data_IF_859971947510
#
_entry.id   IF_859971947510
#
_cell.length_a   1.000
_cell.length_b   1.000
_cell.length_c   1.000
_cell.angle_alpha   90.00
_cell.angle_beta   90.00
_cell.angle_gamma   90.00
#
_symmetry.space_group_name_H-M   'P 1'
#
loop_
_entity.id
_entity.type
_entity.pdbx_description
1 polymer ?
#
# COMPACT_ATOMS: atom_id res chain seq x y z
N UNK A 1 -7.91 3.86 14.01
CA UNK A 1 -7.01 3.22 14.31
C UNK A 1 -5.40 3.66 13.19
N UNK A 2 -4.79 4.46 13.56
CA UNK A 2 -3.21 4.72 12.70
C UNK A 2 -2.41 3.88 12.94
N UNK A 3 -2.24 2.67 13.78
CA UNK A 3 -1.23 1.99 13.77
C UNK A 3 -1.54 0.50 13.20
N UNK A 4 -2.93 0.03 12.46
CA UNK A 4 -3.51 -1.08 12.09
C UNK A 4 -2.71 -0.88 10.87
N UNK A 5 -2.36 -2.03 10.55
CA UNK A 5 -1.68 -2.68 9.04
C UNK A 5 -2.47 -2.85 7.93
N UNK A 6 -2.31 -2.59 7.06
CA UNK A 6 -3.63 -3.82 5.54
C UNK A 6 -2.38 -4.33 4.76
N UNK A 7 -2.66 -5.57 3.89
CA UNK A 7 -1.18 -6.15 3.01
C UNK A 7 -1.98 -6.54 1.95
N UNK A 8 -1.64 -6.52 0.84
CA UNK A 8 -2.16 -7.32 -0.81
C UNK A 8 -0.87 -7.79 -0.88
N UNK A 9 -0.44 -8.95 -0.73
CA UNK A 9 0.30 -9.80 -0.66
C UNK A 9 0.73 -10.09 -2.39
N UNK A 10 -0.46 -10.05 -3.06
CA UNK A 10 -0.65 -10.60 -4.65
C UNK A 10 -1.61 -10.23 -5.47
N UNK A 11 -0.93 -8.50 -5.65
CA UNK A 11 -1.96 -7.66 -6.13
C UNK A 11 -2.49 -7.77 -7.68
N UNK A 12 -3.40 -7.41 -8.42
CA UNK A 12 -4.24 -7.19 -9.69
C UNK A 12 -3.64 -6.03 -9.80
N UNK A 13 -5.24 -5.29 -9.86
CA UNK A 13 -5.28 -3.65 -10.40
C UNK A 13 -5.18 -2.90 -9.08
N UNK A 14 -4.89 -3.01 -8.00
CA UNK A 14 -5.18 -2.02 -7.01
C UNK A 14 -6.20 -1.71 -5.78
N UNK A 15 -7.32 -2.83 -6.57
CA UNK A 15 -8.73 -2.12 -6.19
C UNK A 15 -8.94 -2.19 -4.46
N UNK A 16 -8.23 -3.36 -3.70
CA UNK A 16 -8.46 -3.74 -2.53
C UNK A 16 -7.36 -2.24 -1.63
N UNK A 17 -6.24 -2.38 -2.35
CA UNK A 17 -5.76 -0.82 -1.51
C UNK A 17 -6.40 -0.25 -1.49
N UNK A 18 -6.99 0.59 -2.50
CA UNK A 18 -8.04 1.87 -2.99
C UNK A 18 -8.75 1.91 -1.96
N UNK A 19 -9.60 0.92 -2.06
CA UNK A 19 -10.87 0.60 -1.00
C UNK A 19 -10.30 0.83 0.49
N UNK A 20 -9.26 0.41 1.04
CA UNK A 20 -8.75 0.55 2.27
C UNK A 20 -8.09 1.90 2.67
N UNK A 21 -7.91 2.62 1.59
CA UNK A 21 -6.94 4.11 1.63
C UNK A 21 -8.16 4.75 1.73
N UNK A 22 -9.45 4.57 0.74
CA UNK A 22 -10.52 5.76 1.19
C UNK A 22 -11.41 5.30 2.46
N UNK A 23 -11.76 4.23 2.62
CA UNK A 23 -12.25 4.02 3.99
C UNK A 23 -10.92 4.74 5.14
N UNK A 24 -9.77 4.33 5.20
CA UNK A 24 -8.85 4.97 6.64
C UNK A 24 -9.11 6.74 6.35
N UNK A 25 -8.80 7.23 5.14
CA UNK A 25 -8.71 8.64 5.23
C UNK A 25 -9.96 9.26 5.35
N UNK A 26 -11.39 8.61 5.04
CA UNK A 26 -12.44 8.67 5.25
C UNK A 26 -12.95 8.56 6.97
N UNK A 27 -12.09 7.77 7.84
CA UNK A 27 -12.57 7.36 9.13
C UNK A 27 -12.86 8.40 9.84
N UNK A 28 -13.59 8.63 10.99
CA UNK A 28 -13.53 9.78 12.11
C UNK A 28 -12.09 9.77 12.84
N UNK A 29 -12.24 8.21 13.16
CA UNK A 29 -10.42 8.49 14.19
C UNK A 29 -9.15 8.48 13.48
N UNK A 30 -8.90 8.59 11.75
CA UNK A 30 -8.10 8.95 11.60
C UNK A 30 -8.35 10.64 11.09
N UNK A 31 -8.99 11.07 10.85
CA UNK A 31 -9.23 12.29 10.80
C UNK A 31 -9.35 13.71 11.73
N UNK A 32 -9.59 12.75 13.24
CA UNK A 32 -9.22 13.41 14.32
C UNK A 32 -7.95 13.18 14.39
N UNK A 33 -7.01 12.50 14.88
CA UNK A 33 -5.49 12.12 14.94
C UNK A 33 -5.01 12.89 13.74
N UNK A 34 -5.14 13.34 12.45
CA UNK A 34 -4.80 13.55 11.00
C UNK A 34 -5.78 14.76 10.27
N UNK A 35 -5.55 15.69 11.29
CA UNK A 35 -6.71 17.16 10.63
C UNK A 35 -6.50 17.61 9.43
N UNK A 36 -5.08 17.36 8.95
CA UNK A 36 -4.50 17.79 7.76
C UNK A 36 -4.91 16.74 6.76
N UNK A 37 -5.58 16.83 5.65
CA UNK A 37 -5.39 15.56 4.66
C UNK A 37 -4.12 15.40 4.26
N UNK A 38 -3.22 15.76 3.92
CA UNK A 38 -2.01 15.74 2.80
C UNK A 38 -1.12 14.61 3.98
N UNK A 39 -0.99 15.48 5.10
CA UNK A 39 -0.39 14.31 6.55
C UNK A 39 -1.11 12.62 6.76
N UNK A 40 -1.89 13.40 6.74
CA UNK A 40 -3.29 11.85 6.84
C UNK A 40 -3.02 11.31 5.28
N UNK A 41 -3.14 11.33 4.20
CA UNK A 41 -2.66 10.71 3.22
C UNK A 41 -1.56 9.96 3.18
N UNK A 42 -0.59 10.60 3.10
CA UNK A 42 1.14 10.35 3.93
C UNK A 42 1.37 9.40 5.09
N UNK A 43 1.09 9.37 5.86
CA UNK A 43 0.92 8.56 6.87
C UNK A 43 -0.18 7.38 6.13
N UNK A 44 -1.15 6.79 5.85
CA UNK A 44 -1.55 5.81 5.27
C UNK A 44 -0.40 5.31 4.60
N UNK A 45 -0.47 5.94 3.80
CA UNK A 45 0.52 5.14 2.38
C UNK A 45 1.92 4.77 3.05
N UNK A 46 2.76 5.59 4.32
CA UNK A 46 4.06 5.15 4.77
C UNK A 46 4.31 4.46 5.55
N UNK A 47 2.72 4.24 6.29
CA UNK A 47 2.84 2.96 7.33
C UNK A 47 1.15 2.71 7.69
N UNK A 48 0.92 2.58 7.11
CA UNK A 48 -0.68 1.26 7.32
C UNK A 48 -0.94 0.23 5.98
N UNK A 49 -0.15 0.52 4.93
CA UNK A 49 -0.37 0.03 3.87
C UNK A 49 0.76 -0.76 2.86
N UNK A 50 0.46 -2.35 2.53
CA UNK A 50 1.72 -2.77 2.17
C UNK A 50 1.42 -3.78 1.01
N UNK A 51 1.88 -3.86 -0.11
CA UNK A 51 1.93 -4.51 -0.96
C UNK A 51 2.13 -5.08 -2.34
N UNK A 52 2.32 -5.93 -2.65
CA UNK A 52 3.23 -6.74 -3.85
C UNK A 52 2.19 -6.83 -5.07
N UNK A 53 3.07 -6.55 -6.14
CA UNK A 53 2.55 -6.98 -7.47
C UNK A 53 3.70 -7.73 -8.30
N UNK A 54 3.06 -8.93 -9.05
CA UNK A 54 3.92 -9.60 -9.18
C UNK A 54 4.60 -9.70 -10.67
N UNK A 55 4.25 -9.04 -11.32
CA UNK A 55 4.74 -8.42 -12.41
C UNK A 55 5.15 -7.29 -12.86
N UNK A 56 6.18 -6.40 -13.46
CA UNK A 56 6.27 -5.56 -14.32
C UNK A 56 4.99 -4.62 -14.61
N UNK A 57 4.36 -5.11 -15.47
CA UNK A 57 3.05 -4.71 -16.24
C UNK A 57 2.23 -4.64 -15.11
N UNK A 58 1.85 -5.40 -14.24
CA UNK A 58 0.96 -5.44 -12.82
C UNK A 58 1.22 -4.17 -12.26
N UNK A 59 2.37 -4.31 -11.81
CA UNK A 59 3.12 -2.89 -10.84
C UNK A 59 2.84 -1.71 -11.37
N UNK A 60 3.49 -1.07 -12.74
CA UNK A 60 2.96 0.07 -13.36
C UNK A 60 1.14 -0.04 -13.14
N UNK A 61 0.58 -1.21 -14.06
CA UNK A 61 -1.02 -0.40 -13.86
C UNK A 61 -1.59 -0.21 -12.36
N UNK A 62 -1.19 -0.96 -11.06
CA UNK A 62 -1.27 -0.37 -9.52
C UNK A 62 -0.98 0.72 -8.86
N UNK A 63 0.67 1.15 -9.66
CA UNK A 63 0.90 2.46 -9.62
C UNK A 63 0.07 3.62 -9.56
N UNK A 64 -0.12 3.57 -11.50
CA UNK A 64 -1.16 4.69 -11.91
C UNK A 64 -2.78 4.82 -11.38
N UNK A 65 -3.05 3.44 -10.98
CA UNK A 65 -4.35 3.68 -10.18
C UNK A 65 -4.53 4.13 -8.79
N UNK A 66 -3.46 3.67 -8.01
CA UNK A 66 -3.42 4.19 -7.21
C UNK A 66 -3.08 5.49 -6.75
N UNK A 67 -1.62 5.49 -7.31
CA UNK A 67 -1.17 6.98 -6.94
C UNK A 67 -1.06 8.02 -8.27
N UNK A 68 -1.94 7.64 -9.18
CA UNK A 68 -2.22 8.45 -10.48
C UNK A 68 -3.37 9.65 -10.32
N UNK A 69 -3.85 9.77 -9.08
CA UNK A 69 -4.63 10.75 -8.93
C UNK A 69 -4.51 12.10 -8.73
N UNK A 70 -5.34 13.21 -9.09
CA UNK A 70 -4.53 14.72 -8.45
C UNK A 70 -4.16 14.79 -6.76
N UNK A 71 -3.25 14.95 -6.67
CA UNK A 71 -2.60 15.27 -5.48
C UNK A 71 -1.68 13.58 -4.78
N UNK A 72 -2.04 12.86 -5.61
CA UNK A 72 -0.86 12.03 -5.52
C UNK A 72 0.60 11.63 -5.61
N UNK A 73 1.07 12.81 -6.15
CA UNK A 73 2.87 13.36 -6.09
C UNK A 73 2.76 14.05 -5.05
N UNK A 74 1.94 14.41 -3.80
CA UNK A 74 2.82 14.67 -3.08
C UNK A 74 2.78 13.42 -1.59
N UNK A 75 2.91 12.16 -2.31
CA UNK A 75 2.92 10.25 -1.84
C UNK A 75 4.36 10.55 -1.94
N UNK A 76 5.31 11.09 -0.95
CA UNK A 76 6.65 11.02 -1.16
C UNK A 76 7.23 9.45 -0.63
N UNK A 77 6.80 8.82 0.19
CA UNK A 77 6.67 7.25 0.80
C UNK A 77 5.51 6.58 0.45
N UNK A 78 5.95 5.36 -0.27
CA UNK A 78 5.00 4.17 0.07
C UNK A 78 5.32 2.76 -0.17
N UNK A 79 4.43 1.63 -0.07
CA UNK A 79 5.09 0.49 0.35
C UNK A 79 4.68 -0.26 -1.05
N UNK A 80 4.15 -0.02 -2.05
CA UNK A 80 4.37 -0.45 -3.82
C UNK A 80 5.37 -1.18 -3.80
N UNK A 81 6.00 -2.88 -3.95
CA UNK A 81 7.24 -3.53 -4.42
C UNK A 81 6.06 -3.92 -5.60
N UNK A 82 7.15 -4.08 -6.80
CA UNK A 82 6.91 -5.00 -7.85
C UNK A 82 8.02 -7.00 -6.65
N UNK A 83 7.08 -7.68 -6.46
CA UNK A 83 7.62 -8.57 -6.32
C UNK A 83 6.92 -10.26 -6.64
N UNK A 84 6.95 -10.99 -7.08
CA UNK A 84 5.86 -12.29 -7.37
C UNK A 84 5.96 -13.29 -5.59
N UNK A 85 5.06 -12.71 -5.12
CA UNK A 85 5.05 -13.04 -4.12
C UNK A 85 5.04 -14.90 -3.73
N UNK A 86 4.22 -15.60 -4.99
CA UNK A 86 3.51 -17.10 -5.25
C UNK A 86 4.77 -18.33 -5.24
N UNK A 87 5.89 -18.28 -6.32
CA UNK A 87 6.85 -18.90 -5.69
C UNK A 87 7.34 -19.14 -4.68
N UNK A 88 7.38 -17.86 -3.75
CA UNK A 88 7.99 -17.33 -2.49
C UNK A 88 7.31 -18.61 -1.10
N UNK A 89 5.65 -18.13 -1.04
CA UNK A 89 4.93 -18.61 -0.26
C UNK A 89 4.88 -20.04 -0.48
N UNK A 90 4.80 -21.17 -1.74
CA UNK A 90 5.04 -22.41 -2.15
C UNK A 90 6.45 -22.57 -1.83
N UNK A 91 7.17 -21.78 -1.66
CA UNK A 91 8.89 -22.63 -0.99
C UNK A 91 9.45 -22.35 0.65
N UNK A 92 7.91 -21.73 0.70
CA UNK A 92 8.13 -21.20 2.60
C UNK A 92 9.32 -19.65 3.05
N UNK A 93 9.45 -19.16 2.19
CA UNK A 93 10.84 -18.64 2.32
C UNK A 93 10.00 -16.57 2.14
N UNK A 94 8.54 -16.66 1.89
CA UNK A 94 7.82 -14.99 1.62
C UNK A 94 8.05 -14.32 2.92
N UNK A 95 8.56 -14.88 4.12
CA UNK A 95 8.44 -14.29 5.64
C UNK A 95 10.01 -13.28 4.95
N UNK A 96 10.99 -14.10 5.02
CA UNK A 96 12.05 -13.55 4.82
C UNK A 96 12.49 -13.00 4.05
N UNK A 97 11.65 -12.56 2.76
CA UNK A 97 11.28 -11.90 1.77
C UNK A 97 11.03 -10.59 2.00
N UNK A 98 9.68 -10.44 2.89
CA UNK A 98 8.80 -9.28 3.51
C UNK A 98 9.80 -8.68 4.31
N UNK A 99 10.46 -9.30 4.70
CA UNK A 99 11.42 -8.49 6.27
C UNK A 99 12.64 -7.97 5.14
N UNK A 100 13.38 -8.36 4.11
CA UNK A 100 14.19 -8.02 3.13
C UNK A 100 13.54 -6.50 2.34
N UNK A 101 12.39 -6.57 2.57
CA UNK A 101 11.80 -5.57 1.33
C UNK A 101 11.20 -4.49 2.74
N UNK A 102 10.24 -4.55 3.59
CA UNK A 102 9.81 -3.84 4.73
C UNK A 102 10.12 -3.67 6.34
N UNK A 103 11.06 -4.30 6.25
CA UNK A 103 12.19 -4.59 7.96
C UNK A 103 13.48 -4.03 8.28
#
# INVERSE_FOLDING_TARGET
>A
DPSKTFADLYMKSGLYIAEIVKRLFNSDGMKQVFSNETQRLQHIFEHQVYWLAPTEIIYQIALHFILGFDGGELIEKHHLRQCDALPLAKDGTLETKLDSIFG
#
